data_IF_016537234123
#
_entry.id   IF_016537234123
#
_cell.length_a   1.000
_cell.length_b   1.000
_cell.length_c   1.000
_cell.angle_alpha   90.00
_cell.angle_beta   90.00
_cell.angle_gamma   90.00
#
_symmetry.space_group_name_H-M   'P 1'
#
loop_
_entity.id
_entity.type
_entity.pdbx_description
1 polymer ?
#
# COMPACT_ATOMS: atom_id res chain seq x y z
N UNK A 1 -6.26 0.66 -10.11
CA UNK A 1 -5.23 -0.05 -10.07
C UNK A 1 -4.55 -0.03 -8.57
N UNK A 2 -3.72 1.20 -8.57
CA UNK A 2 -2.59 1.50 -7.55
C UNK A 2 -3.26 1.07 -6.46
N UNK A 3 -4.28 0.99 -5.62
CA UNK A 3 -4.50 1.18 -4.07
C UNK A 3 -4.26 -0.40 -4.00
N UNK A 4 -4.37 -1.38 -5.18
CA UNK A 4 -4.40 -2.98 -4.97
C UNK A 4 -2.86 -3.11 -4.75
N UNK A 5 -1.93 -2.63 -5.38
CA UNK A 5 -0.48 -2.57 -5.84
C UNK A 5 -0.28 -2.18 -3.84
N UNK A 6 -0.33 -1.20 -3.50
CA UNK A 6 0.03 -0.84 -2.10
C UNK A 6 -0.59 -1.82 -1.02
N UNK A 7 -2.12 -2.01 -1.38
CA UNK A 7 -2.14 -2.97 -0.31
C UNK A 7 -1.89 -4.60 -0.71
N UNK A 8 -1.23 -5.21 -1.86
CA UNK A 8 -0.20 -6.46 -2.10
C UNK A 8 0.54 -6.66 -1.90
N UNK A 9 1.42 -4.92 -1.84
CA UNK A 9 3.09 -5.04 -1.34
C UNK A 9 2.96 -4.88 0.08
N UNK A 10 1.53 -4.04 0.98
CA UNK A 10 1.74 -4.63 2.42
C UNK A 10 1.58 -5.69 2.44
N UNK A 11 0.74 -6.73 2.24
CA UNK A 11 0.71 -7.77 2.20
C UNK A 11 1.99 -8.89 2.14
N UNK A 12 2.67 -8.59 0.63
CA UNK A 12 3.98 -9.10 1.00
C UNK A 12 4.79 -8.71 2.19
N UNK A 13 4.57 -7.55 2.57
CA UNK A 13 5.76 -7.27 3.59
C UNK A 13 5.10 -8.20 5.57
N UNK A 14 4.15 -8.36 5.47
CA UNK A 14 3.32 -9.22 6.30
C UNK A 14 3.67 -10.37 6.06
N UNK A 15 3.88 -11.16 5.05
CA UNK A 15 4.61 -12.68 5.17
C UNK A 15 5.76 -12.50 5.49
N UNK A 16 6.94 -11.59 5.38
CA UNK A 16 8.23 -11.61 6.37
C UNK A 16 7.70 -11.87 7.61
N UNK A 17 7.00 -10.34 8.04
CA UNK A 17 6.51 -10.67 9.64
C UNK A 17 5.93 -11.41 10.25
N UNK A 18 5.12 -12.24 9.53
CA UNK A 18 4.65 -13.69 9.30
C UNK A 18 5.32 -14.89 9.70
N UNK A 19 6.52 -14.92 8.41
CA UNK A 19 7.21 -16.08 8.64
C UNK A 19 8.24 -15.69 10.05
N UNK A 20 8.68 -14.45 10.32
CA UNK A 20 9.53 -14.15 11.37
C UNK A 20 9.05 -14.55 12.69
N UNK A 21 7.94 -14.55 12.70
CA UNK A 21 7.34 -14.19 14.31
C UNK A 21 6.65 -15.68 14.75
N UNK A 22 6.78 -17.13 14.10
CA UNK A 22 6.38 -18.32 14.14
C UNK A 22 5.40 -18.48 14.62
N UNK A 23 4.03 -17.43 14.65
CA UNK A 23 2.85 -18.16 14.52
C UNK A 23 2.09 -18.98 14.21
N UNK A 24 0.83 -19.61 14.76
CA UNK A 24 0.07 -20.51 14.00
C UNK A 24 -0.67 -19.88 12.78
N UNK A 25 -0.99 -20.77 11.91
CA UNK A 25 -1.50 -20.00 10.76
C UNK A 25 -2.41 -19.16 10.17
N UNK A 26 -3.81 -19.38 11.57
CA UNK A 26 -4.62 -17.77 11.19
C UNK A 26 -3.81 -16.94 12.26
N UNK A 27 -2.88 -17.08 12.98
CA UNK A 27 -2.53 -16.18 13.21
C UNK A 27 -1.53 -14.83 12.10
N UNK A 28 -0.51 -16.10 11.45
CA UNK A 28 0.25 -15.55 10.65
C UNK A 28 -0.58 -14.80 9.22
N UNK A 29 -1.82 -15.97 8.82
CA UNK A 29 -2.56 -15.33 7.82
C UNK A 29 -3.28 -13.39 8.20
N UNK A 30 -3.93 -13.07 9.35
CA UNK A 30 -4.42 -11.98 9.84
C UNK A 30 -3.07 -11.22 9.90
N UNK A 31 -1.74 -11.50 10.71
CA UNK A 31 -0.45 -10.70 9.94
C UNK A 31 -0.27 -10.11 8.56
N UNK A 32 -0.41 -10.64 7.75
CA UNK A 32 -0.32 -10.27 6.23
C UNK A 32 -1.70 -9.64 6.11
N UNK A 33 -2.61 -9.90 6.12
CA UNK A 33 -3.95 -9.22 6.35
C UNK A 33 -3.47 -7.37 6.64
N UNK A 34 -3.54 -7.74 8.08
CA UNK A 34 -2.45 -6.40 8.63
C UNK A 34 -1.58 -5.55 7.88
N UNK A 35 -0.82 -6.55 7.69
CA UNK A 35 0.40 -5.56 6.62
C UNK A 35 -0.20 -5.07 5.21
N UNK A 36 -1.53 -5.53 4.58
CA UNK A 36 -2.38 -5.03 3.34
C UNK A 36 -3.33 -4.01 3.92
N UNK A 37 -3.80 -3.86 4.66
CA UNK A 37 -4.33 -3.14 5.30
C UNK A 37 -3.12 -1.84 5.61
N UNK A 38 -2.11 -1.78 6.20
CA UNK A 38 -1.12 -0.90 6.47
C UNK A 38 -0.55 0.19 5.27
N UNK A 39 -0.33 -1.16 4.26
CA UNK A 39 -0.37 -0.44 2.63
C UNK A 39 -1.90 0.09 2.24
N UNK A 40 -2.77 -0.13 2.36
CA UNK A 40 -4.10 0.52 1.62
C UNK A 40 -4.41 1.88 2.49
N UNK A 41 -3.87 2.07 3.53
CA UNK A 41 -4.21 2.85 4.65
C UNK A 41 -3.82 4.14 4.18
N UNK A 42 -2.88 4.76 3.49
CA UNK A 42 -2.15 6.31 3.16
C UNK A 42 -3.32 6.33 2.35
N UNK A 43 -3.95 5.71 1.81
CA UNK A 43 -5.01 6.01 0.60
C UNK A 43 -6.73 6.05 0.88
N UNK A 44 -6.94 5.69 2.02
CA UNK A 44 -7.91 5.46 2.73
C UNK A 44 -9.36 6.84 2.50
N UNK A 45 -8.71 8.06 2.25
CA UNK A 45 -9.27 8.86 1.65
C UNK A 45 -9.78 8.60 0.53
N UNK A 46 -9.31 7.89 -0.75
CA UNK A 46 -9.98 7.86 -1.65
C UNK A 46 -11.40 6.93 -1.57
N UNK A 47 -12.14 6.41 -0.10
CA UNK A 47 -13.11 6.47 0.16
C UNK A 47 -14.16 8.10 0.03
N UNK A 48 -13.77 8.95 0.04
CA UNK A 48 -14.06 10.29 -0.53
C UNK A 48 -14.47 10.24 -2.02
N UNK A 49 -14.16 9.67 -2.78
CA UNK A 49 -14.78 9.39 -4.02
C UNK A 49 -15.74 8.85 -4.29
N UNK A 50 -16.30 8.16 -3.52
CA UNK A 50 -17.07 7.25 -3.63
C UNK A 50 -18.17 8.23 -4.15
N UNK A 51 -19.10 7.68 -4.53
CA UNK A 51 -20.47 8.39 -5.20
C UNK A 51 -21.35 8.90 -4.38
N UNK A 52 -21.54 8.02 -3.43
CA UNK A 52 -22.48 8.75 -2.02
C UNK A 52 -21.52 9.30 -1.13
N UNK A 53 -20.37 9.51 -1.12
CA UNK A 53 -19.54 10.51 -0.20
C UNK A 53 -20.19 11.92 0.35
N UNK A 54 -20.56 12.38 -1.10
CA UNK A 54 -21.11 14.14 -1.40
C UNK A 54 -22.40 14.05 -0.52
N UNK A 55 -23.50 12.91 -0.69
CA UNK A 55 -24.40 12.90 -0.02
C UNK A 55 -24.39 12.39 1.53
N UNK A 56 -23.56 11.48 1.73
CA UNK A 56 -23.49 11.26 3.23
C UNK A 56 -23.09 11.80 4.11
N UNK A 57 -21.31 12.64 3.40
CA UNK A 57 -20.90 13.45 4.52
C UNK A 57 -20.22 14.38 4.09
N UNK A 58 -20.02 14.77 2.58
CA UNK A 58 -19.34 16.09 1.80
C UNK A 58 -21.10 17.11 2.36
N UNK A 59 -22.38 17.09 2.78
CA UNK A 59 -22.80 17.99 3.21
C UNK A 59 -22.66 18.57 4.42
N UNK A 60 -22.11 17.34 5.46
CA UNK A 60 -21.81 17.44 7.11
C UNK A 60 -20.03 18.42 6.87
N UNK A 61 -19.03 17.86 6.26
CA UNK A 61 -17.85 18.71 6.09
C UNK A 61 -17.99 19.56 5.40
N UNK A 62 -18.47 20.39 4.37
CA UNK A 62 -19.13 21.64 3.55
C UNK A 62 -17.43 21.32 2.59
N UNK A 63 -17.34 20.67 2.24
CA UNK A 63 -16.38 20.25 0.73
C UNK A 63 -16.82 18.63 0.54
N UNK A 64 -16.50 18.92 -0.81
CA UNK A 64 -16.92 17.88 -1.90
C UNK A 64 -15.57 16.79 -1.90
N UNK A 65 -15.79 15.32 -1.63
CA UNK A 65 -14.98 14.08 -1.59
C UNK A 65 -14.00 14.46 -2.64
N UNK A 66 -14.39 15.01 -3.71
CA UNK A 66 -13.44 15.35 -4.96
C UNK A 66 -12.29 16.11 -4.67
N UNK A 67 -12.81 17.52 -3.86
CA UNK A 67 -11.96 18.43 -2.93
C UNK A 67 -10.71 18.14 -2.10
N UNK A 68 -11.85 16.81 -0.91
CA UNK A 68 -11.05 16.39 0.00
C UNK A 68 -9.85 15.71 -0.22
N UNK A 69 -10.14 14.81 -1.44
CA UNK A 69 -9.07 14.33 -2.56
C UNK A 69 -7.69 14.75 -2.89
N UNK A 70 -8.65 15.78 -3.47
CA UNK A 70 -7.40 16.60 -4.95
C UNK A 70 -6.74 17.78 -4.08
N UNK A 71 -6.74 17.85 -2.99
CA UNK A 71 -6.38 19.23 -2.55
C UNK A 71 -5.64 18.29 -1.59
N UNK A 72 -4.41 19.34 -1.14
CA UNK A 72 -3.33 19.69 -0.20
C UNK A 72 -3.90 20.19 1.26
N UNK A 73 -4.95 19.28 1.84
CA UNK A 73 -5.21 19.25 3.25
C UNK A 73 -4.92 18.64 3.92
N UNK A 74 -4.35 19.27 4.76
CA UNK A 74 -3.16 19.04 6.08
C UNK A 74 -3.48 17.27 6.44
N UNK A 75 -4.59 16.66 6.67
CA UNK A 75 -5.23 15.35 6.98
C UNK A 75 -5.60 14.72 5.76
N UNK A 76 -5.30 15.27 4.67
CA UNK A 76 -5.79 14.42 3.34
C UNK A 76 -4.77 13.44 3.18
N UNK A 77 -5.06 12.93 2.17
CA UNK A 77 -4.04 12.07 1.02
C UNK A 77 -2.61 12.93 0.99
N UNK A 78 -2.29 13.69 0.38
CA UNK A 78 -1.38 14.72 0.37
C UNK A 78 0.03 15.07 1.67
N UNK A 79 -0.77 14.98 2.53
CA UNK A 79 -0.39 15.42 4.00
C UNK A 79 0.01 14.15 5.01
N UNK A 80 -0.77 14.36 6.20
CA UNK A 80 -0.28 13.77 6.92
C UNK A 80 -0.14 12.40 6.74
N UNK A 81 -1.33 12.02 6.01
CA UNK A 81 -1.82 10.56 5.66
C UNK A 81 -0.32 9.55 4.63
N UNK A 82 0.11 10.65 3.72
CA UNK A 82 1.53 10.66 2.94
C UNK A 82 3.09 11.05 3.50
N UNK A 83 3.07 10.38 4.98
CA UNK A 83 3.99 11.05 6.14
C UNK A 83 4.40 9.61 7.24
N UNK A 84 6.06 9.85 7.18
CA UNK A 84 6.65 9.25 8.07
C UNK A 84 5.65 9.15 9.86
N UNK A 85 5.39 10.86 10.01
CA UNK A 85 4.83 11.18 11.23
C UNK A 85 3.31 9.91 11.11
N UNK A 86 2.57 10.30 10.26
CA UNK A 86 1.37 9.68 9.98
C UNK A 86 1.47 7.96 10.21
N UNK A 87 2.83 7.60 9.48
CA UNK A 87 2.59 5.72 9.61
C UNK A 87 2.98 5.67 11.01
N UNK A 88 4.12 6.37 11.92
CA UNK A 88 4.68 6.18 13.41
C UNK A 88 3.22 6.62 14.13
N UNK A 89 2.16 7.60 14.16
CA UNK A 89 1.23 7.91 15.03
C UNK A 89 -0.12 6.84 14.43
N UNK A 90 -0.17 6.81 13.55
CA UNK A 90 -1.52 5.60 13.32
C UNK A 90 -1.17 4.15 13.97
N UNK A 91 0.01 4.15 13.61
CA UNK A 91 0.23 2.54 14.29
C UNK A 91 0.38 2.51 15.93
N UNK A 92 1.17 3.22 16.57
CA UNK A 92 0.82 3.56 17.92
C UNK A 92 -0.41 3.68 18.24
N UNK A 93 -1.66 4.36 18.15
CA UNK A 93 -2.79 4.92 17.80
C UNK A 93 -3.53 3.73 17.92
N UNK A 94 -3.75 3.04 16.81
CA UNK A 94 -3.99 1.61 16.85
C UNK A 94 -3.48 0.36 17.77
N UNK A 95 -2.33 0.48 17.60
CA UNK A 95 -1.53 -0.40 18.37
C UNK A 95 -2.08 -0.13 19.96
N UNK A 96 -2.11 0.91 21.00
CA UNK A 96 -2.65 1.43 21.99
C UNK A 96 -4.22 1.49 21.89
N UNK A 97 -5.20 1.24 21.31
CA UNK A 97 -6.60 0.91 21.06
C UNK A 97 -6.89 -0.34 20.68
N UNK A 98 -6.21 -1.50 20.30
CA UNK A 98 -6.44 -2.23 20.25
C UNK A 98 -5.97 -3.02 21.80
N UNK A 99 -4.53 -2.52 22.22
CA UNK A 99 -4.41 -3.33 23.32
C UNK A 99 -5.19 -3.18 24.60
N UNK A 100 -5.66 -1.67 24.25
CA UNK A 100 -6.96 -1.65 25.42
C UNK A 100 -8.47 -2.43 25.64
N UNK A 101 -8.38 -2.82 24.09
CA UNK A 101 -9.98 -3.64 24.16
C UNK A 101 -9.64 -4.98 24.65
N UNK A 102 -7.90 -5.31 23.80
CA UNK A 102 -7.73 -6.82 24.29
C UNK A 102 -7.53 -7.01 26.07
N UNK A 103 -7.24 -6.17 27.00
CA UNK A 103 -6.78 -6.46 27.97
C UNK A 103 -7.61 -5.64 28.61
N UNK A 104 -8.49 -4.76 28.62
CA UNK A 104 -9.78 -4.63 29.29
C UNK A 104 -11.35 -5.08 29.06
N UNK A 105 -11.73 -5.09 27.99
CA UNK A 105 -12.66 -5.34 27.67
C UNK A 105 -12.91 -6.67 27.06
N UNK A 106 -11.75 -7.35 26.46
CA UNK A 106 -11.81 -8.86 25.95
C UNK A 106 -11.12 -9.52 26.73
N UNK A 107 -10.61 -8.90 28.06
CA UNK A 107 -9.88 -9.84 29.37
C UNK A 107 -9.09 -10.84 28.84
N UNK A 108 -8.53 -10.55 27.67
CA UNK A 108 -7.43 -11.76 27.22
C UNK A 108 -5.73 -11.68 27.30
N UNK A 109 -5.38 -10.48 28.00
CA UNK A 109 -4.05 -10.49 28.85
C UNK A 109 -4.13 -9.73 30.05
N UNK A 110 -3.40 -9.81 30.99
CA UNK A 110 -3.35 -9.58 32.33
C UNK A 110 -3.57 -7.83 32.61
N UNK A 111 -3.00 -7.55 31.30
CA UNK A 111 -2.89 -5.83 31.43
C UNK A 111 -2.12 -5.40 30.21
N UNK A 112 -2.44 -3.79 30.28
CA UNK A 112 -2.05 -3.21 28.80
C UNK A 112 -0.78 -3.58 28.03
N UNK A 113 0.02 -3.01 29.15
CA UNK A 113 1.93 -3.54 28.62
C UNK A 113 1.49 -5.30 27.87
N UNK A 114 0.95 -5.87 28.63
CA UNK A 114 1.11 -7.25 27.81
C UNK A 114 0.13 -7.63 26.88
N UNK A 115 -1.03 -7.21 26.65
CA UNK A 115 -1.80 -6.64 25.35
C UNK A 115 -1.18 -6.41 24.23
N UNK A 116 -0.21 -5.19 24.94
CA UNK A 116 0.93 -4.27 23.55
C UNK A 116 1.95 -4.83 23.32
N UNK A 117 2.81 -5.90 24.10
CA UNK A 117 3.73 -6.52 23.89
C UNK A 117 2.86 -8.02 22.69
N UNK A 118 1.81 -8.54 23.05
CA UNK A 118 1.58 -9.52 22.27
C UNK A 118 0.60 -9.23 20.72
N UNK A 119 0.35 -7.70 20.58
CA UNK A 119 0.31 -7.29 19.57
C UNK A 119 1.21 -6.70 18.54
N UNK A 120 2.27 -6.20 19.17
CA UNK A 120 3.96 -6.09 18.60
C UNK A 120 3.78 -6.59 16.96
N UNK A 121 3.52 -8.06 16.78
CA UNK A 121 3.81 -8.32 15.07
C UNK A 121 2.76 -7.61 14.31
N UNK A 122 1.58 -7.18 14.60
CA UNK A 122 0.90 -6.44 13.76
C UNK A 122 1.21 -5.47 13.69
N UNK A 123 1.48 -4.62 14.62
CA UNK A 123 2.06 -3.39 14.52
C UNK A 123 2.73 -3.05 13.65
N UNK A 124 3.78 -3.86 13.50
CA UNK A 124 5.25 -3.85 12.99
C UNK A 124 4.52 -4.69 11.38
N UNK A 125 3.50 -5.24 11.22
CA UNK A 125 3.24 -5.91 9.95
C UNK A 125 2.61 -4.21 9.28
N UNK A 126 1.43 -3.73 10.16
CA UNK A 126 1.17 -2.42 9.52
C UNK A 126 1.75 -1.57 9.24
N UNK A 127 2.84 -0.78 9.75
CA UNK A 127 4.02 0.04 9.83
C UNK A 127 4.55 -0.57 8.73
N UNK A 128 4.50 -2.00 8.21
CA UNK A 128 6.22 -2.02 7.39
C UNK A 128 5.22 -1.46 5.48
N UNK A 129 3.93 -2.09 6.06
CA UNK A 129 3.33 -2.16 4.49
C UNK A 129 2.48 -0.65 4.62
N UNK A 130 3.03 0.13 5.25
CA UNK A 130 2.77 1.81 5.09
C UNK A 130 3.91 2.49 4.70
N UNK A 131 4.67 2.40 5.33
CA UNK A 131 6.25 2.46 5.05
C UNK A 131 6.76 2.24 3.05
N UNK A 132 5.74 0.88 3.03
CA UNK A 132 6.05 0.44 1.58
C UNK A 132 5.12 0.90 0.64
N UNK A 133 4.08 1.57 0.87
CA UNK A 133 3.37 2.03 0.08
C UNK A 133 4.00 3.53 0.05
N UNK A 134 5.09 3.90 0.87
CA UNK A 134 5.20 5.64 1.04
C UNK A 134 6.61 5.42 -0.16
N UNK A 135 6.98 4.15 -0.24
CA UNK A 135 8.15 3.89 -0.92
C UNK A 135 7.62 3.96 -2.66
N UNK A 136 6.81 3.53 -2.67
CA UNK A 136 6.07 2.67 -4.07
C UNK A 136 5.42 4.17 -4.45
N UNK A 137 5.31 5.36 -3.86
CA UNK A 137 4.54 6.50 -4.46
C UNK A 137 5.80 7.37 -4.95
N UNK A 138 7.31 6.90 -4.25
CA UNK A 138 8.16 8.33 -4.77
C UNK A 138 8.32 8.08 -6.37
N UNK A 139 8.09 6.98 -7.34
CA UNK A 139 8.51 7.41 -8.56
C UNK A 139 7.36 7.80 -9.52
N UNK A 140 6.24 7.93 -8.81
CA UNK A 140 4.81 8.70 -9.98
C UNK A 140 5.15 10.06 -9.96
N UNK A 141 4.60 10.89 -11.19
CA UNK A 141 5.00 12.17 -11.78
C UNK A 141 4.49 13.17 -9.89
N UNK A 142 5.44 13.96 -10.22
CA UNK A 142 5.32 15.34 -9.24
C UNK A 142 4.11 15.92 -9.70
N UNK A 143 3.25 16.10 -10.78
CA UNK A 143 1.87 16.43 -11.05
C UNK A 143 1.72 17.77 -10.41
N UNK A 144 0.31 17.65 -9.68
CA UNK A 144 0.08 18.74 -9.21
C UNK A 144 0.58 18.59 -7.67
N UNK A 145 1.95 18.00 -7.37
CA UNK A 145 1.34 17.66 -5.87
C UNK A 145 3.47 17.78 -5.84
N UNK A 146 3.69 17.52 -6.39
CA UNK A 146 5.53 17.62 -6.11
C UNK A 146 6.02 16.27 -5.88
N UNK A 147 5.57 15.04 -5.76
CA UNK A 147 5.46 14.01 -4.45
C UNK A 147 4.81 14.11 -3.39
N UNK A 148 5.38 13.46 -2.24
CA UNK A 148 4.64 12.93 -0.98
C UNK A 148 5.18 13.77 0.11
N UNK A 149 4.73 14.03 0.77
CA UNK A 149 4.90 14.78 2.00
C UNK A 149 5.77 14.67 3.50
N UNK A 150 6.71 13.18 2.81
CA UNK A 150 6.88 12.33 3.82
C UNK A 150 7.86 12.97 5.11
N UNK A 151 7.88 14.04 5.10
CA UNK A 151 8.52 14.66 6.42
C UNK A 151 7.41 15.85 6.36
N UNK A 152 6.26 15.60 7.18
CA UNK A 152 5.39 16.27 7.25
C UNK A 152 5.43 16.44 8.84
N UNK A 153 5.40 17.83 9.35
CA UNK A 153 4.87 19.15 9.15
C UNK A 153 5.82 19.85 7.94
N UNK A 154 6.80 19.67 7.38
CA UNK A 154 7.52 20.08 6.72
C UNK A 154 6.60 20.37 5.52
N UNK A 155 7.19 21.28 4.93
CA UNK A 155 6.46 22.09 2.89
C UNK A 155 7.32 20.86 1.98
N UNK A 156 7.76 20.61 3.04
CA UNK A 156 9.13 20.05 1.50
C UNK A 156 8.32 18.59 0.92
N UNK A 157 8.42 18.50 -0.23
CA UNK A 157 8.02 16.78 -0.94
C UNK A 157 8.94 16.30 -1.46
N UNK A 158 9.08 15.07 -1.70
CA UNK A 158 9.95 13.72 -1.83
C UNK A 158 9.58 13.00 -2.96
N UNK A 159 10.09 12.29 -3.84
CA UNK A 159 9.42 11.63 -4.78
C UNK A 159 8.91 12.64 -5.83
N UNK A 160 8.01 12.27 -6.37
CA UNK A 160 7.60 12.88 -7.79
C UNK A 160 8.75 12.42 -9.39
N UNK A 161 9.29 11.79 -9.33
CA UNK A 161 10.25 10.88 -10.20
C UNK A 161 9.74 11.21 -11.35
N UNK A 162 8.54 10.70 -11.61
CA UNK A 162 7.58 10.49 -12.97
C UNK A 162 8.48 9.12 -13.79
N UNK A 163 9.05 8.03 -13.18
CA UNK A 163 9.22 6.73 -13.22
C UNK A 163 7.32 5.90 -14.15
N UNK A 164 6.26 6.52 -13.53
CA UNK A 164 5.90 5.41 -13.48
C UNK A 164 3.91 6.38 -13.41
N UNK A 165 3.60 6.33 -14.06
CA UNK A 165 1.90 6.53 -14.41
C UNK A 165 1.55 6.49 -13.17
N UNK A 166 -0.11 7.13 -12.58
CA UNK A 166 -0.72 6.81 -11.31
C UNK A 166 -1.43 5.73 -11.71
N UNK A 167 -2.08 5.31 -12.85
CA UNK A 167 -3.46 4.52 -12.98
C UNK A 167 -3.07 3.29 -13.23
N UNK A 168 -2.43 2.83 -14.23
CA UNK A 168 -2.14 1.71 -15.26
C UNK A 168 -0.65 0.52 -15.39
N UNK A 169 -0.61 0.91 -13.68
CA UNK A 169 0.90 -0.29 -13.71
C UNK A 169 0.77 -1.51 -13.53
N UNK A 170 0.11 -2.42 -14.42
CA UNK A 170 -0.65 -3.57 -14.52
C UNK A 170 0.82 -4.36 -14.61
N UNK A 171 2.10 -4.13 -15.02
CA UNK A 171 3.47 -5.09 -14.92
C UNK A 171 3.68 -5.12 -13.59
N UNK A 172 3.80 -4.13 -12.74
CA UNK A 172 3.91 -3.57 -11.81
C UNK A 172 2.71 -4.66 -10.48
N UNK A 173 1.84 -4.36 -11.12
CA UNK A 173 0.42 -5.32 -10.11
C UNK A 173 0.80 -7.01 -10.37
N UNK A 174 1.29 -7.19 -11.37
CA UNK A 174 1.39 -9.17 -11.69
C UNK A 174 2.95 -8.96 -10.96
N UNK A 175 3.94 -8.66 -10.74
CA UNK A 175 5.30 -8.97 -10.04
C UNK A 175 4.91 -8.66 -8.51
N UNK A 176 4.34 -7.49 -7.94
CA UNK A 176 3.08 -7.24 -6.59
C UNK A 176 3.01 -8.68 -6.49
N UNK A 177 2.13 -9.30 -7.40
CA UNK A 177 0.85 -10.51 -6.64
C UNK A 177 1.86 -11.97 -6.89
N UNK A 178 2.70 -12.31 -8.12
CA UNK A 178 3.66 -13.12 -8.31
C UNK A 178 4.68 -13.15 -6.80
N UNK A 179 4.79 -12.16 -6.37
CA UNK A 179 5.77 -11.87 -5.37
C UNK A 179 4.98 -12.10 -3.71
N UNK A 180 3.79 -12.05 -3.76
CA UNK A 180 2.59 -12.14 -2.82
C UNK A 180 2.25 -14.39 -2.91
N UNK A 181 1.99 -14.36 -4.00
CA UNK A 181 1.56 -15.93 -3.99
C UNK A 181 2.93 -16.81 -3.79
N UNK A 182 3.98 -16.70 -4.05
CA UNK A 182 5.14 -17.31 -3.95
C UNK A 182 5.43 -16.88 -2.79
N UNK A 183 5.36 -16.34 -1.83
CA UNK A 183 5.51 -15.39 -0.29
C UNK A 183 4.24 -16.35 0.80
N UNK A 184 3.21 -16.27 0.08
CA UNK A 184 2.07 -17.21 1.04
C UNK A 184 2.40 -18.69 0.46
N UNK A 185 3.39 -19.34 -0.79
CA UNK A 185 3.23 -20.62 -0.79
C UNK A 185 4.84 -20.91 -0.08
N UNK A 186 5.90 -20.51 0.06
CA UNK A 186 6.89 -19.99 1.24
C UNK A 186 6.22 -20.36 2.35
N UNK A 187 5.34 -19.38 3.26
CA UNK A 187 4.74 -19.75 4.39
C UNK A 187 4.27 -20.79 4.80
N UNK A 188 3.07 -21.66 3.76
CA UNK A 188 2.73 -22.98 4.17
C UNK A 188 3.67 -23.98 4.11
N UNK A 189 4.65 -23.85 3.03
CA UNK A 189 5.77 -25.08 3.70
C UNK A 189 6.49 -24.88 4.74
N UNK A 190 6.85 -23.56 5.00
CA UNK A 190 7.90 -23.23 6.05
C UNK A 190 7.27 -23.68 7.58
N UNK A 191 5.71 -23.40 7.69
CA UNK A 191 5.17 -24.32 9.20
C UNK A 191 6.13 -25.72 9.15
N UNK A 192 6.16 -26.70 7.88
CA UNK A 192 6.66 -27.73 7.93
C UNK A 192 7.76 -28.58 8.24
N UNK A 193 9.07 -27.71 7.84
CA UNK A 193 10.22 -28.08 7.33
C UNK A 193 11.67 -27.35 8.27
N UNK A 194 11.93 -26.18 8.40
CA UNK A 194 12.96 -26.24 9.04
C UNK A 194 13.03 -24.31 9.17
N UNK A 195 13.64 -24.01 10.34
CA UNK A 195 14.30 -22.76 10.66
C UNK A 195 14.43 -21.62 9.78
N UNK A 196 15.27 -22.17 9.10
CA UNK A 196 15.71 -21.47 7.69
C UNK A 196 15.18 -21.31 6.73
N UNK A 197 14.07 -21.54 6.17
CA UNK A 197 13.22 -21.11 5.60
C UNK A 197 12.52 -20.19 5.75
N UNK A 198 12.19 -19.72 7.04
CA UNK A 198 11.43 -17.94 7.32
C UNK A 198 12.17 -17.04 6.74
N UNK A 199 13.54 -17.18 5.81
CA UNK A 199 14.07 -16.16 5.00
C UNK A 199 13.44 -15.84 3.82
N UNK A 200 13.04 -17.10 3.46
CA UNK A 200 12.06 -17.35 1.74
C UNK A 200 11.12 -15.49 1.36
N UNK A 201 10.25 -15.31 2.03
CA UNK A 201 9.25 -14.28 2.09
C UNK A 201 10.53 -13.07 1.76
N UNK A 202 11.47 -12.94 2.82
CA UNK A 202 12.37 -11.72 2.61
C UNK A 202 13.23 -11.83 1.50
N UNK A 203 14.09 -13.00 0.96
CA UNK A 203 14.51 -13.08 -0.14
C UNK A 203 13.13 -12.84 -1.59
N UNK A 204 12.06 -13.54 -1.39
CA UNK A 204 11.30 -13.06 -2.01
C UNK A 204 10.63 -11.67 -2.47
N UNK A 205 10.47 -11.05 -1.35
CA UNK A 205 10.20 -9.40 -1.45
C UNK A 205 11.88 -8.65 -1.79
N UNK A 206 12.80 -9.01 -1.75
CA UNK A 206 13.80 -8.44 -2.13
C UNK A 206 13.91 -8.43 -3.73
N UNK A 207 13.90 -9.61 -4.21
CA UNK A 207 13.68 -9.97 -5.38
C UNK A 207 12.66 -9.73 -6.00
N UNK A 208 11.15 -9.32 -5.67
CA UNK A 208 10.05 -9.01 -6.25
C UNK A 208 10.26 -7.17 -6.16
N UNK A 209 11.10 -6.65 -5.07
CA UNK A 209 11.24 -4.59 -5.04
C UNK A 209 12.43 -4.65 -6.52
N UNK A 210 13.44 -5.80 -6.52
CA UNK A 210 14.31 -5.55 -7.72
C UNK A 210 13.57 -5.62 -9.01
N UNK A 211 12.70 -6.51 -9.07
CA UNK A 211 12.18 -6.72 -10.52
C UNK A 211 11.50 -5.76 -10.94
N UNK A 212 10.45 -5.46 -9.94
CA UNK A 212 9.65 -3.72 -9.78
C UNK A 212 10.75 -2.20 -10.67
N UNK A 213 11.36 -2.04 -9.53
CA UNK A 213 12.83 -1.09 -9.59
C UNK A 213 13.12 -0.98 -11.43
N UNK A 214 13.67 -2.39 -11.44
CA UNK A 214 13.94 -2.68 -12.86
C UNK A 214 13.61 -2.01 -13.58
N UNK A 215 12.08 -2.99 -13.65
CA UNK A 215 10.78 -2.43 -14.68
C UNK A 215 10.61 -1.18 -14.97
N UNK A 216 10.61 -0.51 -13.72
CA UNK A 216 10.47 0.98 -13.41
C UNK A 216 11.82 2.16 -14.51
N UNK A 217 12.61 1.82 -14.00
CA UNK A 217 13.41 2.45 -14.17
C UNK A 217 13.89 1.67 -16.33
N UNK A 218 13.29 1.04 -16.49
CA UNK A 218 13.39 1.04 -18.13
C UNK A 218 12.00 1.36 -18.75
N UNK A 219 11.21 1.93 -17.98
CA UNK A 219 10.51 2.62 -19.29
C UNK A 219 10.64 4.10 -19.58
N UNK A 220 9.76 4.06 -21.15
CA UNK A 220 10.78 5.02 -21.96
C UNK A 220 10.42 6.64 -21.84
N UNK A 221 9.00 6.77 -20.97
CA UNK A 221 8.37 8.03 -20.71
C UNK A 221 8.24 8.32 -19.63
N UNK A 222 9.12 9.78 -19.32
CA UNK A 222 9.20 10.35 -18.07
C UNK A 222 7.41 11.11 -18.44
N UNK A 223 6.76 10.93 -16.96
CA UNK A 223 5.96 11.15 -16.80
C UNK A 223 5.75 12.73 -16.27
N UNK A 224 6.66 13.54 -15.94
CA UNK A 224 6.61 14.54 -15.35
C UNK A 224 6.70 15.60 -16.63
N UNK A 225 7.23 15.32 -17.72
CA UNK A 225 7.12 15.91 -19.34
C UNK A 225 6.03 16.00 -20.07
N UNK A 226 5.14 15.41 -19.57
CA UNK A 226 3.64 15.49 -20.88
C UNK A 226 2.97 15.43 -20.05
N UNK A 227 1.82 16.01 -21.33
CA UNK A 227 0.49 16.37 -20.89
C UNK A 227 -0.31 15.30 -20.55
N UNK A 228 -1.02 15.75 -19.34
CA UNK A 228 -2.43 14.18 -19.42
C UNK A 228 -2.50 13.22 -19.69
N UNK A 229 -3.18 13.69 -21.37
CA UNK A 229 -3.71 12.79 -22.17
C UNK A 229 -2.70 11.66 -23.01
N UNK A 230 -1.93 12.25 -23.10
CA UNK A 230 -0.42 12.07 -23.76
C UNK A 230 0.23 11.35 -22.56
N UNK A 231 0.09 11.19 -21.44
CA UNK A 231 0.85 10.95 -20.31
C UNK A 231 0.28 9.57 -20.20
N UNK A 232 -1.44 9.49 -20.44
CA UNK A 232 -2.06 8.38 -20.28
C UNK A 232 -2.45 7.68 -21.25
N UNK A 233 -2.12 7.73 -22.55
CA UNK A 233 -1.82 7.17 -23.93
C UNK A 233 -0.46 6.28 -23.94
N UNK A 234 0.38 7.51 -23.57
CA UNK A 234 2.13 6.55 -23.52
C UNK A 234 2.40 5.40 -22.34
N UNK A 235 1.27 5.46 -21.01
CA UNK A 235 1.06 4.85 -20.01
C UNK A 235 0.54 3.62 -20.59
N UNK A 236 -0.65 3.53 -21.60
CA UNK A 236 -1.17 2.39 -21.91
C UNK A 236 -0.50 1.48 -23.13
N UNK A 237 0.24 2.02 -24.16
CA UNK A 237 1.42 1.49 -24.75
C UNK A 237 2.36 0.84 -24.14
N UNK A 238 3.07 1.17 -23.45
CA UNK A 238 4.00 0.92 -22.23
C UNK A 238 4.02 -0.24 -21.54
N UNK A 239 2.64 -0.51 -21.19
CA UNK A 239 1.80 -1.79 -20.44
C UNK A 239 1.56 -2.78 -21.52
N UNK A 240 1.26 -2.14 -22.88
CA UNK A 240 0.79 -3.31 -24.12
C UNK A 240 2.03 -3.60 -24.95
N UNK A 241 3.60 -2.96 -24.77
CA UNK A 241 4.95 -3.59 -24.85
C UNK A 241 5.24 -4.13 -23.55
N UNK A 242 5.24 -3.82 -22.42
CA UNK A 242 5.39 -4.86 -21.29
C UNK A 242 5.46 -6.35 -21.21
N UNK A 243 3.88 -6.30 -20.97
CA UNK A 243 2.97 -7.55 -20.82
C UNK A 243 1.73 -7.95 -21.72
N UNK A 244 2.13 -7.46 -22.92
CA UNK A 244 1.21 -7.70 -24.23
C UNK A 244 0.13 -6.94 -23.99
N UNK A 245 -0.59 -6.97 -25.30
CA UNK A 245 -1.98 -6.33 -25.80
C UNK A 245 -2.99 -7.40 -24.67
N UNK A 246 -2.71 -8.78 -24.63
CA UNK A 246 -3.77 -9.63 -24.10
C UNK A 246 -3.70 -9.95 -22.94
N UNK A 247 -2.99 -9.78 -22.04
CA UNK A 247 -2.60 -9.43 -20.58
C UNK A 247 -3.55 -7.82 -20.54
N UNK A 248 -2.84 -7.07 -20.90
CA UNK A 248 -3.40 -5.96 -21.13
C UNK A 248 -4.85 -5.11 -20.60
N UNK A 249 -5.94 -5.88 -22.03
CA UNK A 249 -6.76 -6.04 -21.97
C UNK A 249 -7.13 -7.06 -20.67
N UNK A 250 -7.21 -7.78 -20.42
CA UNK A 250 -7.94 -8.56 -19.22
C UNK A 250 -7.54 -7.62 -18.08
N UNK A 251 -6.36 -7.39 -17.78
CA UNK A 251 -6.38 -6.41 -16.58
C UNK A 251 -6.94 -5.14 -16.79
N UNK A 252 -7.51 -4.43 -17.65
CA UNK A 252 -8.17 -3.10 -17.59
C UNK A 252 -9.58 -3.71 -17.37
N UNK A 253 -10.07 -4.64 -18.11
CA UNK A 253 -11.50 -5.39 -17.93
C UNK A 253 -11.74 -5.71 -16.34
N UNK A 254 -10.75 -5.91 -15.42
CA UNK A 254 -10.84 -6.55 -14.31
C UNK A 254 -10.66 -4.81 -13.40
N UNK A 255 -9.76 -3.97 -13.64
CA UNK A 255 -10.23 -2.59 -13.18
C UNK A 255 -11.19 -2.13 -13.37
N UNK A 256 -11.66 -2.15 -14.62
CA UNK A 256 -13.19 -1.39 -14.86
C UNK A 256 -14.44 -2.25 -14.19
N UNK A 257 -14.02 -3.16 -13.56
CA UNK A 257 -15.13 -3.50 -12.58
C UNK A 257 -14.93 -3.48 -11.06
N UNK A 258 -14.21 -2.73 -10.76
CA UNK A 258 -14.05 -1.75 -9.33
C UNK A 258 -15.16 -0.38 -9.52
N UNK A 259 -16.05 -0.51 -8.66
CA UNK A 259 -16.73 0.86 -8.52
C UNK A 259 -16.62 1.85 -7.88
N UNK A 260 -15.07 2.20 -8.03
CA UNK A 260 -14.49 3.71 -8.07
C UNK A 260 -13.77 4.26 -9.33
N UNK A 261 -14.41 5.45 -9.10
CA UNK A 261 -14.28 6.50 -10.63
C UNK A 261 -12.93 7.58 -10.24
N UNK A 262 -11.73 7.44 -10.77
CA UNK A 262 -10.87 8.55 -10.89
C UNK A 262 -11.27 9.61 -12.07
#
# INVERSE_FOLDING_TARGET
MDILIHTLTGMCGGTVVAALHRSRPAQQARIVVIGGLGGMFPDIDTFSLWPGFDQTFGAWLGQSGREIYSSHLWYGHHGFFHSLVGALLLTGLLGGFFSLIYSRILRRAPGFGSAFRYLVPYQISFLGGYLLHLVEDMPTPGGSWGGIRLLFPSQTYIGGWGYTWWWNNYDIFLIVSGTLLLSLLALMVCEWRSRRLRFIPVLLLLFGSLLAMQQLHFRQTDYNECAYPACETASWEEQERNIGKAWTRRLRQMDNLLPIYF
#
